data_IF_121096844179
#
_entry.id   IF_121096844179
#
_cell.length_a   1.000
_cell.length_b   1.000
_cell.length_c   1.000
_cell.angle_alpha   90.00
_cell.angle_beta   90.00
_cell.angle_gamma   90.00
#
_symmetry.space_group_name_H-M   'P 1'
#
loop_
_entity.id
_entity.type
_entity.pdbx_description
1 polymer ?
#
# COMPACT_ATOMS: atom_id res chain seq x y z
N UNK A 1 -33.39 -24.01 -27.05
CA UNK A 1 -32.16 -23.15 -27.76
C UNK A 1 -31.88 -23.72 -28.93
N UNK A 2 -31.32 -24.86 -29.11
CA UNK A 2 -31.60 -25.35 -30.44
C UNK A 2 -32.21 -25.30 -31.51
N UNK A 3 -33.93 -25.76 -31.41
CA UNK A 3 -34.62 -25.36 -31.70
C UNK A 3 -35.13 -24.10 -32.37
N UNK A 4 -35.44 -23.02 -31.62
CA UNK A 4 -35.30 -21.85 -31.51
C UNK A 4 -34.78 -21.17 -32.30
N UNK A 5 -33.15 -21.54 -32.43
CA UNK A 5 -32.14 -20.81 -33.56
C UNK A 5 -31.92 -21.44 -34.71
N UNK A 6 -32.86 -22.40 -35.07
CA UNK A 6 -33.21 -23.26 -36.09
C UNK A 6 -34.98 -22.88 -36.98
N UNK A 7 -35.60 -21.70 -36.12
CA UNK A 7 -36.52 -21.17 -36.32
C UNK A 7 -37.99 -22.15 -36.23
N UNK A 8 -37.69 -23.55 -35.51
CA UNK A 8 -38.63 -24.55 -35.14
C UNK A 8 -39.50 -23.26 -34.26
N UNK A 9 -40.98 -24.01 -34.11
CA UNK A 9 -41.86 -23.50 -33.26
C UNK A 9 -41.72 -24.09 -31.75
N UNK A 10 -41.62 -24.13 -30.70
CA UNK A 10 -41.48 -24.34 -29.61
C UNK A 10 -42.97 -23.73 -28.74
N UNK A 11 -43.22 -25.57 -28.16
CA UNK A 11 -44.71 -24.76 -27.45
C UNK A 11 -44.35 -25.09 -26.11
N UNK A 12 -45.31 -24.43 -24.69
CA UNK A 12 -44.92 -24.31 -23.45
C UNK A 12 -44.48 -25.71 -22.76
N UNK A 13 -43.24 -26.07 -21.78
CA UNK A 13 -42.74 -27.14 -22.26
C UNK A 13 -42.68 -27.54 -20.51
N UNK A 14 -42.25 -26.41 -19.50
CA UNK A 14 -41.99 -26.20 -18.34
C UNK A 14 -43.70 -26.00 -17.90
N UNK A 15 -43.99 -27.01 -16.28
CA UNK A 15 -44.75 -26.59 -15.88
C UNK A 15 -44.22 -26.62 -14.16
N UNK A 16 -45.24 -26.54 -13.31
CA UNK A 16 -45.36 -26.84 -11.55
C UNK A 16 -44.15 -27.56 -11.48
N UNK A 17 -44.56 -28.88 -11.44
CA UNK A 17 -43.86 -30.40 -11.47
C UNK A 17 -42.74 -30.48 -12.84
N UNK A 18 -42.62 -30.38 -13.27
CA UNK A 18 -41.62 -30.50 -14.44
C UNK A 18 -40.59 -29.02 -14.74
N UNK A 19 -39.11 -28.76 -14.59
CA UNK A 19 -38.50 -27.56 -14.56
C UNK A 19 -39.44 -26.60 -14.56
N UNK A 20 -39.66 -26.51 -13.14
CA UNK A 20 -40.63 -25.13 -12.78
C UNK A 20 -39.57 -24.07 -12.84
N UNK A 21 -40.06 -22.97 -13.73
CA UNK A 21 -38.78 -21.74 -13.42
C UNK A 21 -39.91 -20.08 -12.40
N UNK A 22 -39.07 -19.56 -11.28
CA UNK A 22 -39.17 -18.68 -10.71
C UNK A 22 -39.12 -17.13 -11.62
N UNK A 23 -39.89 -16.35 -12.05
CA UNK A 23 -39.51 -14.99 -12.08
C UNK A 23 -39.52 -13.99 -11.31
N UNK A 24 -38.79 -12.90 -10.95
CA UNK A 24 -38.47 -12.23 -10.08
C UNK A 24 -40.17 -10.98 -9.87
N UNK A 25 -40.54 -10.78 -9.24
CA UNK A 25 -41.58 -9.74 -9.26
C UNK A 25 -41.56 -8.96 -9.97
N UNK A 26 -43.11 -8.80 -10.59
CA UNK A 26 -43.62 -7.95 -11.66
C UNK A 26 -42.91 -8.54 -13.22
N UNK A 27 -42.30 -10.25 -13.73
CA UNK A 27 -42.45 -10.43 -14.35
C UNK A 27 -42.89 -12.08 -14.64
N UNK A 28 -43.14 -12.04 -15.91
CA UNK A 28 -43.74 -13.10 -16.28
C UNK A 28 -42.81 -14.39 -17.47
N UNK A 29 -42.58 -15.49 -16.86
CA UNK A 29 -41.77 -16.61 -17.88
C UNK A 29 -42.40 -16.30 -19.62
N UNK A 30 -41.61 -16.20 -20.19
CA UNK A 30 -42.08 -16.19 -21.58
C UNK A 30 -41.22 -17.53 -22.32
N UNK A 31 -41.40 -17.95 -23.47
CA UNK A 31 -40.38 -19.05 -24.38
C UNK A 31 -39.78 -18.43 -25.00
N UNK A 32 -40.38 -16.96 -25.69
CA UNK A 32 -39.53 -15.76 -26.56
C UNK A 32 -39.78 -14.81 -25.82
N UNK A 33 -38.65 -14.13 -24.96
CA UNK A 33 -38.48 -12.64 -24.22
C UNK A 33 -37.59 -11.48 -25.46
N UNK A 34 -38.34 -10.68 -25.28
CA UNK A 34 -38.30 -9.29 -25.70
C UNK A 34 -37.16 -8.78 -24.39
N UNK A 35 -35.97 -8.85 -24.10
CA UNK A 35 -35.15 -8.63 -23.48
C UNK A 35 -34.72 -7.09 -23.63
N UNK A 36 -34.41 -6.82 -25.09
CA UNK A 36 -33.10 -6.23 -25.27
C UNK A 36 -34.14 -4.46 -25.25
N UNK A 37 -34.91 -4.27 -25.82
CA UNK A 37 -35.86 -3.08 -25.81
C UNK A 37 -36.44 -2.67 -24.74
N UNK A 38 -36.79 -3.19 -23.33
CA UNK A 38 -37.44 -2.61 -22.08
C UNK A 38 -36.50 -2.61 -20.86
N UNK A 39 -35.25 -1.86 -20.78
CA UNK A 39 -34.59 -1.91 -20.13
C UNK A 39 -33.62 -0.31 -19.76
N UNK A 40 -33.87 -0.13 -18.33
CA UNK A 40 -33.38 1.08 -17.66
C UNK A 40 -32.25 1.75 -18.52
N UNK A 41 -31.17 1.34 -18.57
CA UNK A 41 -30.28 1.29 -19.82
C UNK A 41 -30.14 1.28 -21.30
N UNK A 42 -31.13 0.79 -21.60
CA UNK A 42 -31.55 0.81 -23.30
C UNK A 42 -32.04 1.84 -23.96
N UNK A 43 -33.44 2.11 -22.55
CA UNK A 43 -34.13 3.08 -23.16
C UNK A 43 -33.36 4.54 -22.56
N UNK A 44 -32.25 4.81 -22.20
CA UNK A 44 -31.32 5.92 -22.21
C UNK A 44 -30.14 5.62 -23.33
N UNK A 45 -30.31 4.42 -24.18
CA UNK A 45 -28.86 4.30 -24.96
C UNK A 45 -29.34 4.11 -26.06
N UNK A 46 -29.15 4.62 -27.64
CA UNK A 46 -29.41 3.75 -28.87
C UNK A 46 -29.46 2.01 -29.55
N UNK A 47 -29.91 1.40 -28.93
CA UNK A 47 -29.19 0.05 -29.04
C UNK A 47 -30.38 -0.20 -30.05
N UNK A 48 -29.69 -0.83 -31.20
CA UNK A 48 -29.86 -1.55 -32.33
C UNK A 48 -30.42 -3.11 -31.91
N UNK A 49 -31.84 -3.87 -31.21
CA UNK A 49 -31.64 -5.15 -30.93
C UNK A 49 -32.07 -5.98 -32.33
N UNK A 50 -31.53 -7.10 -31.75
CA UNK A 50 -31.51 -8.04 -32.61
C UNK A 50 -32.88 -8.82 -32.62
N UNK A 51 -33.85 -8.82 -33.64
CA UNK A 51 -34.77 -10.08 -33.53
C UNK A 51 -35.17 -11.43 -33.28
N UNK A 52 -34.02 -12.16 -32.59
CA UNK A 52 -33.70 -13.03 -31.61
C UNK A 52 -33.94 -13.05 -30.45
N UNK A 53 -34.94 -13.82 -30.25
CA UNK A 53 -35.24 -13.54 -28.93
C UNK A 53 -34.64 -15.18 -27.92
N UNK A 54 -34.83 -15.65 -26.83
CA UNK A 54 -34.23 -16.82 -25.46
C UNK A 54 -35.54 -16.58 -24.91
N UNK A 55 -35.79 -18.12 -24.12
CA UNK A 55 -36.80 -18.48 -23.06
C UNK A 55 -36.12 -17.62 -21.93
N UNK A 56 -36.87 -17.01 -21.30
CA UNK A 56 -36.40 -16.24 -19.66
C UNK A 56 -37.87 -15.74 -19.20
N UNK A 57 -37.50 -14.71 -18.55
CA UNK A 57 -38.60 -14.20 -17.68
C UNK A 57 -38.11 -12.38 -18.18
N UNK A 58 -39.83 -11.78 -18.64
CA UNK A 58 -39.80 -10.70 -19.32
C UNK A 58 -40.62 -9.59 -18.33
N UNK A 59 -40.38 -8.42 -18.27
CA UNK A 59 -41.03 -7.69 -17.37
C UNK A 59 -42.42 -7.67 -17.61
N UNK A 60 -43.09 -7.25 -16.78
CA UNK A 60 -45.02 -6.94 -16.72
C UNK A 60 -45.69 -5.58 -17.73
N UNK A 61 -46.33 -5.39 -18.09
CA UNK A 61 -46.62 -4.03 -18.99
C UNK A 61 -46.20 -2.67 -17.89
N UNK A 62 -45.58 -1.81 -17.82
CA UNK A 62 -45.28 -0.64 -17.27
C UNK A 62 -44.00 -0.79 -16.05
N UNK A 63 -43.32 -2.06 -16.53
CA UNK A 63 -42.10 -2.27 -16.07
C UNK A 63 -41.01 -2.92 -16.89
N UNK A 64 -40.11 -2.03 -16.64
CA UNK A 64 -38.76 -2.50 -17.11
C UNK A 64 -37.22 -3.44 -16.57
N UNK A 65 -36.84 -3.55 -17.29
CA UNK A 65 -35.42 -4.66 -16.78
C UNK A 65 -34.33 -3.29 -15.88
N UNK A 66 -33.87 -3.41 -14.65
CA UNK A 66 -32.97 -2.76 -14.14
C UNK A 66 -32.18 -3.81 -13.62
N UNK A 67 -31.21 -4.52 -14.37
CA UNK A 67 -30.07 -5.42 -14.25
C UNK A 67 -31.35 -6.22 -13.99
N UNK A 68 -31.47 -6.82 -13.34
CA UNK A 68 -32.05 -8.20 -12.54
C UNK A 68 -33.02 -8.24 -12.02
N UNK A 69 -34.06 -6.78 -11.73
CA UNK A 69 -35.50 -7.00 -11.37
C UNK A 69 -36.44 -6.09 -12.71
N UNK A 70 -37.85 -6.20 -12.38
CA UNK A 70 -38.05 -5.30 -12.93
C UNK A 70 -38.72 -4.13 -12.34
N UNK A 71 -38.59 -3.03 -12.66
CA UNK A 71 -38.67 -1.38 -11.77
C UNK A 71 -39.80 -0.87 -12.70
N UNK A 72 -40.69 0.12 -12.05
CA UNK A 72 -41.21 1.10 -12.52
C UNK A 72 -39.93 2.40 -13.44
N UNK A 73 -40.89 2.92 -14.16
CA UNK A 73 -39.58 3.90 -14.95
C UNK A 73 -38.63 5.00 -14.36
N UNK A 74 -39.67 5.42 -13.02
CA UNK A 74 -39.40 6.48 -12.03
C UNK A 74 -38.27 5.87 -11.16
N UNK A 75 -37.97 4.80 -10.83
CA UNK A 75 -36.91 3.98 -10.41
C UNK A 75 -35.53 3.35 -11.38
N UNK A 76 -35.90 4.09 -12.40
CA UNK A 76 -34.56 3.46 -13.14
C UNK A 76 -33.80 4.64 -12.63
N UNK A 77 -32.82 3.97 -13.02
CA UNK A 77 -31.46 5.07 -12.48
C UNK A 77 -30.60 6.31 -13.24
N UNK A 78 -29.53 6.53 -13.40
CA UNK A 78 -28.81 7.67 -14.32
C UNK A 78 -27.64 6.68 -15.14
N UNK A 79 -27.32 7.77 -15.90
CA UNK A 79 -26.08 8.08 -16.85
C UNK A 79 -24.94 8.81 -16.75
N UNK A 80 -23.97 7.92 -16.09
CA UNK A 80 -22.77 9.04 -15.78
C UNK A 80 -21.99 8.47 -16.89
N UNK A 81 -21.12 9.60 -17.44
CA UNK A 81 -19.75 9.22 -18.56
C UNK A 81 -20.03 8.29 -18.99
N UNK A 82 -21.44 8.06 -19.80
CA UNK A 82 -21.45 6.63 -20.61
C UNK A 82 -22.26 5.40 -20.20
N UNK A 83 -22.08 5.08 -18.36
CA UNK A 83 -22.22 4.33 -18.02
C UNK A 83 -23.50 4.35 -17.17
N UNK A 84 -24.63 3.26 -17.17
CA UNK A 84 -25.71 3.32 -16.13
C UNK A 84 -25.37 2.78 -14.39
N UNK A 85 -26.08 3.12 -14.16
CA UNK A 85 -25.83 3.37 -12.58
C UNK A 85 -27.32 3.36 -12.27
N UNK A 86 -27.66 2.32 -11.20
CA UNK A 86 -28.42 2.39 -10.45
C UNK A 86 -29.33 3.41 -9.62
N UNK A 87 -30.11 3.54 -9.09
CA UNK A 87 -30.87 5.00 -7.92
C UNK A 87 -29.81 4.47 -7.15
N UNK A 88 -29.74 5.50 -5.91
CA UNK A 88 -28.74 5.17 -5.19
C UNK A 88 -27.21 4.70 -5.16
N UNK A 89 -26.56 3.76 -6.37
CA UNK A 89 -25.28 3.71 -6.84
C UNK A 89 -24.74 5.16 -6.73
N UNK A 90 -23.34 4.78 -6.36
CA UNK A 90 -22.76 5.97 -6.24
C UNK A 90 -20.95 5.77 -6.69
N UNK A 91 -20.03 6.85 -7.03
CA UNK A 91 -18.86 6.55 -7.90
C UNK A 91 -18.33 7.54 -7.81
N UNK A 92 -16.86 7.31 -7.52
CA UNK A 92 -15.43 8.90 -7.13
C UNK A 92 -15.05 8.60 -8.85
N UNK A 93 -15.29 10.00 -9.31
CA UNK A 93 -14.84 10.26 -10.50
C UNK A 93 -12.99 9.43 -10.41
N UNK A 94 -12.47 9.09 -11.60
CA UNK A 94 -11.13 8.50 -12.22
C UNK A 94 -10.06 9.22 -11.16
N UNK A 95 -9.80 10.78 -11.02
CA UNK A 95 -9.23 11.78 -10.61
C UNK A 95 -9.39 11.79 -9.00
N UNK A 96 -10.66 10.79 -8.14
CA UNK A 96 -10.88 11.01 -6.70
C UNK A 96 -11.76 12.73 -6.71
N UNK A 97 -11.91 13.50 -7.36
CA UNK A 97 -12.12 14.94 -7.41
C UNK A 97 -13.33 15.16 -6.85
N UNK A 98 -14.16 13.79 -7.50
CA UNK A 98 -15.76 14.28 -7.17
C UNK A 98 -16.26 12.99 -6.63
N UNK A 99 -17.27 12.75 -5.81
CA UNK A 99 -17.92 11.54 -5.36
C UNK A 99 -19.52 12.09 -6.18
N UNK A 100 -19.96 11.20 -7.06
CA UNK A 100 -21.32 11.41 -7.56
C UNK A 100 -22.26 9.93 -7.08
N UNK A 101 -23.65 10.57 -7.29
CA UNK A 101 -24.51 9.94 -6.70
C UNK A 101 -25.66 9.92 -7.40
N UNK A 102 -26.29 8.94 -8.19
CA UNK A 102 -27.68 8.66 -9.13
C UNK A 102 -28.82 8.92 -7.73
N UNK A 103 -29.85 9.65 -8.36
CA UNK A 103 -30.42 9.84 -7.40
C UNK A 103 -31.90 10.67 -8.16
N UNK A 104 -32.89 9.79 -8.33
CA UNK A 104 -34.18 10.27 -8.57
C UNK A 104 -33.86 10.66 -10.16
N UNK A 105 -33.21 9.51 -11.00
CA UNK A 105 -32.90 9.98 -12.40
C UNK A 105 -31.95 10.51 -13.00
N UNK A 106 -31.27 11.77 -11.84
CA UNK A 106 -29.92 12.57 -12.24
C UNK A 106 -29.11 12.29 -11.51
N UNK A 107 -28.17 12.79 -12.30
CA UNK A 107 -26.49 12.76 -11.16
C UNK A 107 -26.29 13.72 -10.28
N UNK A 108 -25.97 13.63 -8.81
CA UNK A 108 -25.62 14.54 -8.16
C UNK A 108 -24.37 14.08 -7.98
N UNK A 109 -23.15 15.45 -8.49
CA UNK A 109 -21.84 15.39 -7.67
C UNK A 109 -21.38 16.69 -6.51
N UNK A 110 -20.75 16.06 -5.64
CA UNK A 110 -19.71 17.00 -4.76
C UNK A 110 -18.26 16.52 -4.96
N UNK A 111 -17.44 17.95 -4.81
CA UNK A 111 -16.58 17.68 -4.89
C UNK A 111 -15.34 17.05 -3.55
N UNK A 112 -14.55 16.49 -3.76
CA UNK A 112 -13.98 15.71 -2.60
C UNK A 112 -12.16 15.52 -3.14
N UNK A 113 -11.92 14.82 -2.11
CA UNK A 113 -10.24 14.64 -2.01
C UNK A 113 -9.63 13.78 -1.42
N UNK A 114 -8.88 13.03 -2.03
CA UNK A 114 -8.36 12.14 -1.28
C UNK A 114 -7.62 12.92 0.21
N UNK A 115 -7.16 12.21 1.53
CA UNK A 115 -6.79 13.48 2.39
C UNK A 115 -5.01 13.44 1.99
N UNK A 116 -3.87 13.88 2.63
CA UNK A 116 -2.54 14.31 2.06
C UNK A 116 -2.22 13.12 2.22
N UNK A 117 -2.59 11.92 2.81
CA UNK A 117 -1.49 10.24 2.64
C UNK A 117 -2.08 9.45 2.13
N UNK A 118 -3.21 9.99 1.40
CA UNK A 118 -4.12 8.77 0.49
C UNK A 118 -3.86 9.02 -1.07
N UNK A 119 -4.07 7.83 -1.57
CA UNK A 119 -3.83 8.23 -3.28
C UNK A 119 -4.96 7.50 -4.12
N UNK A 120 -5.53 7.87 -4.79
CA UNK A 120 -6.49 7.75 -5.57
C UNK A 120 -6.14 6.12 -6.46
N UNK A 121 -6.90 5.56 -6.24
CA UNK A 121 -6.18 3.78 -6.52
C UNK A 121 -7.75 3.01 -6.94
N UNK A 122 -7.47 2.01 -7.62
CA UNK A 122 -8.45 1.07 -7.34
C UNK A 122 -7.59 -0.03 -6.60
N UNK A 123 -8.70 -0.92 -5.79
CA UNK A 123 -8.50 -2.29 -4.71
C UNK A 123 -9.29 -2.92 -4.79
N UNK A 124 -9.32 -4.01 -5.56
CA UNK A 124 -10.18 -5.00 -5.44
C UNK A 124 -11.90 -4.73 -6.46
N UNK A 125 -11.50 -3.89 -7.50
CA UNK A 125 -12.00 -3.01 -8.41
C UNK A 125 -12.91 -1.87 -7.69
N UNK A 126 -12.96 -1.81 -6.82
CA UNK A 126 -13.31 -0.29 -6.02
C UNK A 126 -12.44 0.04 -6.18
N UNK A 127 -12.82 1.72 -6.22
CA UNK A 127 -12.24 2.86 -6.69
C UNK A 127 -12.41 3.86 -5.40
N UNK A 128 -11.00 4.26 -4.53
CA UNK A 128 -11.45 4.64 -3.48
C UNK A 128 -9.81 5.90 -3.30
N UNK A 129 -10.02 6.26 -1.68
CA UNK A 129 -8.92 6.82 -1.37
C UNK A 129 -8.17 5.59 -0.52
N UNK A 130 -6.72 5.44 -1.04
CA UNK A 130 -5.93 4.51 0.02
C UNK A 130 -4.77 5.00 0.48
N UNK A 131 -4.40 4.73 2.20
CA UNK A 131 -3.42 5.12 2.36
C UNK A 131 -2.18 4.69 1.80
N UNK A 132 -1.09 5.72 0.91
CA UNK A 132 0.45 5.05 0.85
C UNK A 132 0.85 4.53 1.68
N UNK A 133 1.54 3.68 1.54
CA UNK A 133 2.72 2.92 3.05
C UNK A 133 4.04 3.39 2.02
N UNK A 134 4.88 3.15 2.36
CA UNK A 134 6.27 2.76 1.52
C UNK A 134 7.29 2.44 2.61
N UNK A 135 8.11 1.45 1.80
CA UNK A 135 9.30 1.42 2.49
C UNK A 135 11.06 1.92 2.18
N UNK A 136 11.39 2.21 3.08
CA UNK A 136 12.95 2.44 2.51
C UNK A 136 13.70 1.19 2.67
N UNK A 137 14.78 0.57 1.93
CA UNK A 137 15.56 -0.44 1.42
C UNK A 137 17.08 0.13 1.54
N UNK A 138 17.72 -0.55 1.89
CA UNK A 138 19.09 -0.45 2.38
C UNK A 138 19.93 -2.08 2.18
N UNK A 139 20.97 -1.84 1.52
CA UNK A 139 21.43 -2.87 0.94
C UNK A 139 22.88 -2.99 0.53
N UNK A 140 23.28 -4.32 -0.12
CA UNK A 140 25.21 -4.03 -1.24
C UNK A 140 24.87 -3.26 -2.04
N UNK A 141 23.49 -3.29 -2.72
CA UNK A 141 23.09 -2.33 -4.19
C UNK A 141 23.30 -0.67 -4.03
N UNK A 142 23.09 -0.33 -2.42
CA UNK A 142 22.17 0.73 -2.14
C UNK A 142 21.59 1.13 -1.60
N UNK A 143 20.62 2.57 -1.58
CA UNK A 143 19.85 3.03 -0.77
C UNK A 143 18.03 2.92 -2.02
N UNK A 144 17.32 2.71 -1.42
CA UNK A 144 16.06 2.82 -2.25
C UNK A 144 15.21 4.08 -1.03
N UNK A 145 14.88 5.13 -1.52
CA UNK A 145 13.94 6.39 -0.32
C UNK A 145 12.78 6.01 -0.32
N UNK A 146 11.60 6.69 0.64
CA UNK A 146 10.32 6.23 0.30
C UNK A 146 9.73 6.59 -0.72
N UNK A 147 10.56 7.57 -1.40
CA UNK A 147 9.91 8.30 -2.78
C UNK A 147 10.28 7.43 -3.77
N UNK A 148 11.21 6.74 -3.54
CA UNK A 148 12.12 5.84 -4.68
C UNK A 148 12.96 6.37 -5.31
N UNK A 149 13.65 7.79 -4.55
CA UNK A 149 15.03 7.72 -4.94
C UNK A 149 16.06 6.78 -5.25
N UNK A 150 16.43 6.47 -6.13
CA UNK A 150 17.64 5.29 -5.71
C UNK A 150 18.90 5.57 -6.02
N UNK A 151 19.93 4.71 -5.24
CA UNK A 151 21.61 4.70 -5.61
C UNK A 151 22.33 3.24 -5.59
N UNK A 152 23.47 4.19 -5.71
CA UNK A 152 24.74 2.80 -5.53
C UNK A 152 25.07 2.63 -4.50
N UNK A 153 26.48 2.15 -4.23
CA UNK A 153 26.90 1.44 -2.60
C UNK A 153 27.01 2.41 -1.62
N UNK A 154 26.55 1.97 -1.12
CA UNK A 154 26.67 2.76 0.51
C UNK A 154 27.87 2.95 1.26
N UNK A 155 28.27 3.93 1.65
CA UNK A 155 29.98 3.94 2.04
C UNK A 155 29.45 3.17 3.37
N UNK A 156 30.33 2.13 4.33
CA UNK A 156 30.82 1.51 5.67
C UNK A 156 30.86 2.67 6.58
N UNK A 157 30.16 2.31 7.94
CA UNK A 157 30.08 2.53 8.68
C UNK A 157 28.83 3.08 9.19
N UNK A 158 28.19 4.05 10.23
CA UNK A 158 26.81 3.82 10.82
C UNK A 158 26.25 5.49 9.85
N UNK A 159 25.07 5.02 9.37
CA UNK A 159 24.37 5.53 8.35
C UNK A 159 23.04 5.88 9.58
N UNK A 160 22.67 7.26 9.82
CA UNK A 160 20.92 7.65 10.02
C UNK A 160 20.53 7.38 8.66
N UNK A 161 19.73 6.44 8.53
CA UNK A 161 18.35 5.69 7.61
C UNK A 161 17.32 6.36 7.90
N UNK A 162 16.46 6.77 9.26
CA UNK A 162 15.69 7.85 9.65
C UNK A 162 15.60 7.78 10.62
N UNK A 163 14.51 9.28 11.16
CA UNK A 163 14.63 9.94 12.82
C UNK A 163 12.92 10.44 11.91
N UNK A 164 12.29 10.75 13.23
CA UNK A 164 11.17 11.57 12.94
C UNK A 164 11.70 12.86 13.44
N UNK A 165 11.33 14.24 12.63
CA UNK A 165 12.11 15.12 12.43
C UNK A 165 11.85 16.28 14.29
N UNK A 166 10.17 15.79 14.37
CA UNK A 166 10.19 16.59 15.68
C UNK A 166 11.15 15.84 17.01
N UNK A 167 11.71 16.15 17.16
CA UNK A 167 12.49 15.11 18.48
C UNK A 167 11.75 15.56 19.93
N UNK A 168 10.34 16.32 19.85
CA UNK A 168 10.01 16.80 21.23
C UNK A 168 8.57 15.42 20.88
N UNK A 169 8.40 14.98 19.98
CA UNK A 169 7.17 13.73 20.18
C UNK A 169 7.24 12.77 21.02
N UNK A 170 6.31 12.26 21.26
CA UNK A 170 6.36 11.20 22.50
C UNK A 170 6.23 9.91 21.73
N UNK A 171 6.33 9.66 20.31
CA UNK A 171 6.57 8.53 19.66
C UNK A 171 8.06 8.74 18.90
N UNK A 172 8.45 9.61 19.21
CA UNK A 172 10.16 10.23 18.28
C UNK A 172 11.03 8.58 18.62
N UNK A 173 11.49 8.38 17.41
CA UNK A 173 12.31 7.39 16.71
C UNK A 173 13.65 8.34 16.05
N UNK A 174 14.37 7.54 16.14
CA UNK A 174 15.99 7.29 15.47
C UNK A 174 16.22 5.98 15.17
N UNK A 175 16.86 5.99 14.10
CA UNK A 175 17.16 4.70 13.71
C UNK A 175 18.32 4.51 12.96
N UNK A 176 19.57 4.03 12.99
CA UNK A 176 20.96 4.05 12.62
C UNK A 176 21.40 2.50 11.87
N UNK A 177 21.55 2.46 10.57
CA UNK A 177 22.21 1.45 10.71
C UNK A 177 23.54 1.23 10.19
N UNK A 178 24.61 0.36 10.67
CA UNK A 178 26.00 0.03 10.84
C UNK A 178 25.95 -0.96 9.59
N UNK A 179 26.87 -0.64 8.72
CA UNK A 179 27.13 -1.01 7.17
C UNK A 179 28.91 -1.73 7.64
N UNK A 180 28.54 -2.45 7.39
CA UNK A 180 29.96 -3.12 7.36
C UNK A 180 30.62 -3.73 5.86
N UNK A 181 31.94 -3.42 5.70
CA UNK A 181 32.33 -4.35 4.27
C UNK A 181 33.24 -5.28 4.83
N UNK A 182 33.16 -6.63 5.17
CA UNK A 182 33.63 -7.68 4.88
C UNK A 182 34.24 -8.41 3.71
N UNK A 183 35.52 -7.95 3.11
CA UNK A 183 35.77 -9.18 2.18
C UNK A 183 35.21 -8.47 0.45
N UNK A 184 35.03 -6.86 0.84
CA UNK A 184 33.87 -6.70 -0.53
C UNK A 184 33.24 -7.04 -0.44
N UNK A 185 32.25 -7.56 0.63
CA UNK A 185 30.94 -7.97 1.09
C UNK A 185 30.52 -6.53 1.86
N UNK A 186 29.23 -5.86 0.99
CA UNK A 186 29.08 -4.56 2.09
C UNK A 186 27.48 -5.36 2.66
N UNK A 187 27.05 -5.24 3.82
CA UNK A 187 25.82 -5.48 4.22
C UNK A 187 25.59 -4.85 5.53
N UNK A 188 24.35 -4.33 6.01
CA UNK A 188 23.77 -3.79 7.26
C UNK A 188 24.02 -5.14 8.56
N UNK A 189 25.06 -4.37 9.52
CA UNK A 189 25.31 -5.37 9.98
C UNK A 189 24.71 -5.63 11.48
N UNK A 190 24.25 -4.61 11.80
CA UNK A 190 23.41 -4.39 12.82
C UNK A 190 22.63 -2.91 12.81
N UNK A 191 21.39 -3.14 13.04
CA UNK A 191 20.09 -1.45 13.17
C UNK A 191 20.17 -1.39 14.87
N UNK A 192 20.42 -0.11 15.07
CA UNK A 192 20.37 0.53 16.36
C UNK A 192 18.99 1.77 16.19
N UNK A 193 18.02 1.08 17.04
CA UNK A 193 16.50 2.03 17.14
C UNK A 193 16.65 2.56 18.35
N UNK A 194 16.57 4.18 18.51
CA UNK A 194 16.29 4.89 19.52
C UNK A 194 14.59 5.48 19.71
N UNK A 195 13.97 5.23 21.22
CA UNK A 195 12.82 6.14 21.58
C UNK A 195 12.93 6.65 22.63
N UNK A 196 12.12 7.53 23.03
CA UNK A 196 12.51 8.43 24.13
C UNK A 196 13.00 7.79 25.40
N UNK A 197 11.90 6.69 25.74
CA UNK A 197 12.88 5.52 26.89
C UNK A 197 13.33 4.10 26.84
N UNK A 198 13.82 3.76 25.24
CA UNK A 198 14.06 2.53 24.51
C UNK A 198 15.32 2.35 23.95
N UNK A 199 15.77 2.06 23.90
CA UNK A 199 17.18 1.18 22.94
C UNK A 199 17.33 0.05 22.55
N UNK A 200 17.06 -0.36 21.23
CA UNK A 200 17.15 -1.84 20.86
C UNK A 200 18.40 -1.71 19.64
N UNK A 201 19.14 -2.96 19.89
CA UNK A 201 20.32 -2.85 18.77
C UNK A 201 19.67 -4.79 17.94
N UNK A 202 19.34 -4.44 16.90
CA UNK A 202 19.21 -5.91 16.45
C UNK A 202 20.66 -6.29 15.83
N UNK A 203 21.15 -7.81 15.19
CA UNK A 203 21.99 -7.84 14.13
C UNK A 203 21.71 -9.24 13.33
N UNK A 204 22.35 -9.03 11.95
CA UNK A 204 22.02 -9.96 10.84
C UNK A 204 22.32 -11.30 11.06
N UNK A 205 23.02 -11.53 12.03
CA UNK A 205 22.97 -12.92 12.70
C UNK A 205 21.94 -13.27 13.91
N UNK A 206 20.72 -12.35 13.69
CA UNK A 206 19.75 -12.36 14.47
C UNK A 206 19.74 -12.44 16.17
N UNK A 207 20.58 -11.54 16.55
CA UNK A 207 20.59 -11.19 18.00
C UNK A 207 19.91 -9.86 18.25
N UNK A 208 19.59 -9.82 19.74
CA UNK A 208 18.94 -8.52 19.67
C UNK A 208 19.15 -8.00 20.96
N UNK A 209 19.25 -6.90 21.34
CA UNK A 209 19.50 -6.10 22.98
C UNK A 209 18.54 -5.48 22.92
N UNK A 210 18.12 -5.05 24.38
CA UNK A 210 17.61 -4.24 24.97
C UNK A 210 17.61 -3.40 26.08
N UNK A 211 18.28 -1.90 25.89
CA UNK A 211 18.44 -1.25 26.87
C UNK A 211 20.02 -2.03 27.32
N UNK A 212 20.78 -2.41 26.31
CA UNK A 212 22.17 -3.39 26.66
C UNK A 212 21.96 -4.77 26.94
N UNK A 213 20.49 -4.80 27.16
CA UNK A 213 20.39 -6.73 27.70
C UNK A 213 19.82 -7.51 26.41
N UNK A 214 20.71 -8.71 26.14
CA UNK A 214 20.60 -9.51 25.44
C UNK A 214 19.70 -10.14 25.65
N UNK A 215 18.32 -10.21 24.36
CA UNK A 215 17.42 -10.82 24.52
C UNK A 215 17.04 -12.68 23.61
N UNK A 216 16.05 -13.09 24.45
CA UNK A 216 15.89 -14.60 23.85
C UNK A 216 14.75 -14.44 23.24
N UNK A 217 14.79 -15.36 21.64
CA UNK A 217 13.85 -14.70 20.60
C UNK A 217 13.18 -16.33 20.54
N UNK A 218 11.93 -16.46 19.77
CA UNK A 218 11.72 -15.87 18.33
C UNK A 218 10.55 -14.74 19.02
N UNK A 219 10.34 -14.55 19.85
CA UNK A 219 9.47 -13.08 19.95
C UNK A 219 9.60 -12.71 21.30
N UNK A 220 9.36 -11.25 21.71
CA UNK A 220 9.61 -10.48 23.13
C UNK A 220 8.84 -9.30 22.33
N UNK A 221 8.07 -8.66 23.70
CA UNK A 221 6.99 -7.46 23.51
C UNK A 221 7.05 -6.57 24.62
N UNK A 222 7.35 -5.60 24.68
CA UNK A 222 8.08 -4.58 25.42
C UNK A 222 7.08 -3.58 25.32
N UNK A 223 5.93 -3.25 25.91
CA UNK A 223 4.66 -2.03 25.57
C UNK A 223 4.59 -1.94 24.26
N UNK A 224 4.91 -0.44 23.48
CA UNK A 224 5.04 -0.20 22.16
C UNK A 224 5.63 -1.14 21.51
N UNK A 225 6.30 -1.99 21.55
CA UNK A 225 7.60 -2.43 20.86
C UNK A 225 7.48 -4.10 20.47
N UNK A 226 7.52 -5.09 19.57
CA UNK A 226 7.85 -6.15 19.42
C UNK A 226 8.99 -6.67 19.04
N UNK A 227 9.72 -7.35 19.52
CA UNK A 227 10.67 -8.03 18.55
C UNK A 227 10.60 -9.39 18.03
N UNK A 228 10.69 -9.94 16.78
CA UNK A 228 10.92 -11.02 16.65
C UNK A 228 12.30 -11.82 15.39
N UNK A 229 12.55 -12.94 15.52
CA UNK A 229 12.92 -13.37 14.47
C UNK A 229 12.54 -14.80 13.65
N UNK A 230 13.16 -15.02 12.84
CA UNK A 230 12.75 -15.87 12.35
C UNK A 230 14.06 -16.68 11.54
N UNK A 231 14.10 -17.92 10.50
CA UNK A 231 15.56 -18.63 10.18
C UNK A 231 15.95 -17.14 9.49
N UNK A 232 15.30 -16.19 8.69
CA UNK A 232 15.84 -15.70 7.46
C UNK A 232 15.90 -14.01 8.17
N UNK A 233 15.06 -13.73 9.10
CA UNK A 233 15.93 -12.44 9.55
C UNK A 233 15.20 -12.27 11.10
N UNK A 234 15.24 -10.91 11.21
CA UNK A 234 14.54 -10.16 12.84
C UNK A 234 13.76 -9.10 12.12
N UNK A 235 12.77 -8.97 13.26
CA UNK A 235 11.59 -7.62 13.02
C UNK A 235 11.60 -7.05 14.44
N UNK A 236 11.48 -5.19 14.08
CA UNK A 236 11.17 -4.97 14.84
C UNK A 236 9.62 -4.17 14.41
N UNK A 237 8.54 -4.80 15.29
CA UNK A 237 7.21 -4.03 15.06
C UNK A 237 6.77 -2.88 15.63
N UNK A 238 6.18 -1.92 15.89
CA UNK A 238 5.55 -0.79 16.97
C UNK A 238 4.19 -1.04 16.92
N UNK A 239 3.18 -0.29 18.19
CA UNK A 239 2.14 -0.16 18.07
C UNK A 239 1.75 1.35 17.32
N UNK A 240 2.95 2.22 16.49
CA UNK A 240 2.56 3.29 15.34
C UNK A 240 2.58 2.84 14.54
N UNK A 241 2.37 1.65 13.51
CA UNK A 241 2.77 1.02 12.58
C UNK A 241 3.59 0.56 11.41
N UNK A 242 5.02 1.73 12.06
CA UNK A 242 6.28 0.70 11.33
C UNK A 242 6.81 -0.19 11.65
N UNK A 243 7.39 -0.94 10.55
CA UNK A 243 8.20 -1.95 10.77
C UNK A 243 9.59 -2.28 10.15
N UNK A 244 10.48 -2.80 11.09
CA UNK A 244 11.76 -2.45 10.98
C UNK A 244 12.08 -4.30 10.30
N UNK A 245 12.85 -5.03 8.93
CA UNK A 245 13.16 -6.11 8.89
C UNK A 245 14.40 -6.08 8.30
N UNK A 246 15.48 -6.95 9.53
CA UNK A 246 16.66 -7.07 8.83
C UNK A 246 16.95 -8.26 8.66
N UNK A 247 17.63 -8.51 7.25
CA UNK A 247 17.50 -9.66 6.97
C UNK A 247 18.72 -10.35 7.16
N UNK A 248 19.13 -11.90 7.41
CA UNK A 248 20.58 -12.63 7.38
C UNK A 248 21.73 -12.39 6.60
N UNK A 249 20.71 -11.95 4.98
CA UNK A 249 21.94 -11.28 4.03
C UNK A 249 22.05 -9.75 4.60
N UNK A 250 22.02 -9.25 5.24
CA UNK A 250 21.88 -7.26 5.53
C UNK A 250 21.47 -6.56 4.92
N UNK A 251 20.37 -7.25 4.28
CA UNK A 251 19.13 -5.89 3.57
C UNK A 251 18.28 -5.73 4.94
N UNK A 252 18.15 -4.08 4.87
CA UNK A 252 17.19 -3.71 5.58
C UNK A 252 16.39 -2.83 5.02
N UNK A 253 14.73 -3.28 5.38
CA UNK A 253 13.63 -2.92 4.96
C UNK A 253 12.86 -1.81 6.03
N UNK A 254 12.82 -1.02 6.01
CA UNK A 254 12.12 0.16 6.98
C UNK A 254 10.83 0.38 6.08
N UNK A 255 9.67 0.24 6.87
CA UNK A 255 8.52 0.75 6.38
C UNK A 255 7.62 1.32 7.41
N UNK A 256 7.18 2.04 6.85
CA UNK A 256 6.21 3.17 7.47
C UNK A 256 4.99 3.60 6.89
N UNK A 257 3.75 3.89 8.24
CA UNK A 257 2.69 4.28 7.77
C UNK A 257 2.49 5.55 7.35
N UNK A 258 1.08 5.89 6.04
CA UNK A 258 0.88 7.12 5.75
C UNK A 258 1.25 8.01 6.71
N UNK A 259 0.44 7.81 8.18
CA UNK A 259 0.48 9.10 8.69
C UNK A 259 2.21 9.99 8.84
N UNK A 260 3.25 9.13 8.63
CA UNK A 260 4.65 9.32 8.67
C UNK A 260 4.46 10.66 7.56
N UNK A 261 4.13 10.82 6.67
CA UNK A 261 4.38 11.54 5.25
C UNK A 261 4.59 13.07 5.69
N UNK A 262 6.00 13.34 5.21
CA UNK A 262 6.76 14.64 5.25
C UNK A 262 7.01 14.86 6.75
N UNK A 263 6.92 14.01 7.95
CA UNK A 263 7.83 14.15 9.21
C UNK A 263 9.07 13.53 9.06
N UNK A 264 9.48 12.70 8.23
CA UNK A 264 10.50 11.76 8.69
C UNK A 264 11.99 12.90 8.18
N UNK A 265 12.83 12.75 8.11
CA UNK A 265 14.01 13.10 8.27
C UNK A 265 15.26 11.70 8.12
N UNK A 266 16.06 11.69 7.46
CA UNK A 266 17.29 10.45 7.40
C UNK A 266 17.72 10.62 5.67
N UNK A 267 18.67 9.53 5.64
CA UNK A 267 19.17 9.33 4.58
C UNK A 267 17.95 8.39 3.43
N UNK A 268 16.78 8.00 3.84
CA UNK A 268 15.62 7.84 3.54
C UNK A 268 14.72 8.70 2.92
N UNK A 269 14.74 10.23 3.31
CA UNK A 269 14.43 11.23 2.57
C UNK A 269 13.18 11.76 3.43
N UNK A 270 11.93 12.52 3.34
CA UNK A 270 10.92 12.97 3.85
C UNK A 270 10.04 12.17 3.77
N UNK A 271 9.30 11.32 2.36
CA UNK A 271 8.49 10.40 2.76
C UNK A 271 7.30 11.46 2.10
N UNK A 272 6.96 12.54 1.18
CA UNK A 272 6.60 13.45 0.62
C UNK A 272 5.84 13.26 -0.77
N UNK A 273 6.16 12.08 -1.53
CA UNK A 273 5.49 11.57 -2.70
C UNK A 273 6.49 12.40 -3.77
N UNK A 274 7.64 12.55 -3.63
CA UNK A 274 8.45 13.75 -4.21
C UNK A 274 9.76 13.49 -4.36
N UNK A 275 10.45 12.30 -4.81
CA UNK A 275 11.73 12.17 -4.93
C UNK A 275 12.48 12.61 -5.05
N UNK A 276 12.29 13.81 -5.70
CA UNK A 276 13.41 15.11 -6.50
C UNK A 276 14.05 15.80 -5.11
N UNK A 277 13.04 15.86 -3.79
CA UNK A 277 13.58 16.14 -2.48
C UNK A 277 13.88 15.47 -1.77
N UNK A 278 14.33 13.99 -1.76
CA UNK A 278 14.73 13.33 -1.57
C UNK A 278 16.51 13.77 -1.02
N UNK A 279 17.10 14.51 -1.89
CA UNK A 279 18.36 14.82 -1.80
C UNK A 279 18.63 16.22 -0.64
N UNK A 280 18.41 16.05 0.60
CA UNK A 280 18.07 16.99 1.14
C UNK A 280 19.10 15.75 3.01
N UNK A 281 20.08 16.95 3.08
CA UNK A 281 20.92 16.69 4.36
C UNK A 281 20.33 17.28 5.24
N UNK A 282 21.42 17.03 6.58
CA UNK A 282 20.23 17.50 7.86
C UNK A 282 20.05 18.72 8.15
N UNK A 283 18.78 19.33 8.68
CA UNK A 283 18.46 20.56 8.50
C UNK A 283 17.81 21.02 7.44
N UNK A 284 17.68 20.17 6.32
CA UNK A 284 17.47 20.57 5.27
C UNK A 284 18.01 20.95 4.19
N UNK A 285 18.86 20.76 4.44
CA UNK A 285 20.22 21.22 3.37
C UNK A 285 20.12 20.65 1.77
N UNK A 286 19.84 21.38 0.86
CA UNK A 286 20.06 20.49 -0.43
C UNK A 286 21.26 20.26 -0.77
N UNK A 287 21.19 18.70 -1.09
CA UNK A 287 22.73 18.48 -1.69
C UNK A 287 22.69 18.09 -3.19
N UNK A 288 23.78 18.38 -4.19
CA UNK A 288 23.85 18.04 -5.64
C UNK A 288 23.61 16.45 -5.99
N UNK A 289 23.96 15.60 -5.09
CA UNK A 289 24.57 14.07 -5.01
C UNK A 289 24.11 13.28 -4.13
N UNK A 290 23.67 12.00 -4.32
CA UNK A 290 23.34 10.94 -2.97
C UNK A 290 24.37 10.07 -2.16
N UNK A 291 26.07 10.66 -2.64
CA UNK A 291 26.61 10.45 -2.15
C UNK A 291 27.44 11.65 -1.21
N UNK A 292 26.87 12.55 -1.42
CA UNK A 292 27.16 13.90 -0.60
C UNK A 292 26.17 13.28 0.59
N UNK A 293 25.20 13.08 -0.07
CA UNK A 293 23.61 13.29 0.94
C UNK A 293 23.86 11.89 1.98
N UNK A 294 24.80 10.88 1.39
CA UNK A 294 24.90 9.30 2.56
C UNK A 294 26.25 10.30 3.80
N UNK A 295 26.73 10.92 3.11
CA UNK A 295 28.05 11.22 4.10
C UNK A 295 27.34 12.52 5.28
N UNK A 296 26.72 13.07 4.77
CA UNK A 296 25.91 14.34 5.68
C UNK A 296 24.96 13.40 6.61
N UNK A 297 24.33 12.43 6.27
CA UNK A 297 24.11 11.86 7.14
C UNK A 297 24.17 11.00 8.06
N UNK A 298 25.38 10.87 8.21
CA UNK A 298 26.59 9.77 9.05
C UNK A 298 26.19 10.57 10.65
N UNK A 299 25.83 9.05 11.43
CA UNK A 299 25.73 9.16 12.49
C UNK A 299 27.04 9.15 13.52
N UNK A 300 27.82 10.54 13.67
CA UNK A 300 29.07 10.73 14.24
C UNK A 300 29.21 10.47 15.87
N UNK A 301 28.22 10.24 16.70
CA UNK A 301 27.95 9.81 17.83
C UNK A 301 27.82 8.89 18.19
N UNK A 302 28.15 7.35 16.98
CA UNK A 302 28.64 5.97 16.74
C UNK A 302 30.17 6.05 16.49
N UNK A 303 30.63 5.98 16.61
CA UNK A 303 32.22 5.54 16.49
C UNK A 303 32.17 4.38 15.33
N UNK A 304 32.75 4.71 14.02
CA UNK A 304 33.15 4.04 13.27
C UNK A 304 34.17 3.58 13.44
N UNK A 305 34.60 2.00 12.94
CA UNK A 305 35.58 1.45 13.09
C UNK A 305 36.50 2.23 11.87
N UNK A 306 37.30 2.79 12.00
CA UNK A 306 38.38 3.40 10.99
C UNK A 306 39.43 2.55 10.43
N UNK A 307 38.77 1.13 10.58
CA UNK A 307 39.57 -0.13 9.97
C UNK A 307 38.33 -0.72 9.16
N UNK A 308 37.98 -0.40 7.95
CA UNK A 308 37.30 -0.81 6.89
C UNK A 308 37.18 -2.07 6.87
N UNK A 309 38.17 -3.05 7.26
CA UNK A 309 38.19 -5.03 7.31
C UNK A 309 38.03 -5.35 8.69
N UNK A 310 36.99 -5.94 8.47
CA UNK A 310 36.74 -7.59 9.45
C UNK A 310 37.90 -8.27 9.90
N UNK A 311 38.82 -7.47 10.50
CA UNK A 311 40.36 -8.03 11.23
C UNK A 311 40.04 -8.97 12.38
N UNK A 312 40.33 -10.22 12.21
CA UNK A 312 40.18 -10.91 13.32
C UNK A 312 40.95 -10.51 14.41
N UNK A 313 40.33 -9.84 15.66
CA UNK A 313 40.83 -9.41 16.15
C UNK A 313 41.27 -10.40 17.46
N UNK A 314 42.46 -10.62 16.84
CA UNK A 314 43.28 -11.38 18.36
C UNK A 314 43.46 -10.37 19.62
N UNK A 315 43.34 -10.66 20.04
CA UNK A 315 43.69 -10.10 21.91
C UNK A 315 44.76 -9.07 22.51
N UNK A 316 45.43 -8.78 21.28
CA UNK A 316 46.72 -7.89 21.53
C UNK A 316 46.90 -6.78 21.18
N UNK A 317 45.70 -5.85 20.62
CA UNK A 317 45.68 -4.67 20.21
C UNK A 317 44.63 -3.44 21.03
N UNK A 318 44.62 -3.68 21.95
CA UNK A 318 43.92 -2.88 22.66
C UNK A 318 44.89 -1.48 23.43
N UNK A 319 46.10 -1.79 23.45
CA UNK A 319 46.74 -0.56 24.27
C UNK A 319 47.59 1.03 23.56
N UNK A 320 46.82 1.03 22.21
CA UNK A 320 46.99 2.64 21.86
C UNK A 320 46.09 3.01 21.15
N UNK A 321 44.87 3.34 21.73
CA UNK A 321 43.62 4.44 21.22
C UNK A 321 43.76 5.45 22.13
N UNK A 322 44.76 6.57 21.78
CA UNK A 322 43.72 8.23 22.20
C UNK A 322 42.64 7.81 21.84
N UNK A 323 41.73 7.93 22.60
CA UNK A 323 39.96 8.24 22.48
C UNK A 323 40.09 10.03 22.97
N UNK A 324 40.37 11.15 21.68
CA UNK A 324 40.25 12.44 21.70
C UNK A 324 38.73 12.46 22.23
N UNK A 325 38.52 12.65 23.25
CA UNK A 325 36.83 13.23 23.88
C UNK A 325 37.29 14.80 23.15
N UNK A 326 36.22 15.35 22.34
CA UNK A 326 35.92 16.93 22.61
C UNK A 326 34.97 16.81 23.12
#
# INVERSE_FOLDING_TARGET
MACQAADGTITSWRGPNFCPMKCPPYSQYKLCTNTCESTCAGILSTKTCTNQCFEGCECDPGYVLDGDKCVTMDKCGCVFNGKYMRDGDSVLTPDCTKFCKCQAGGVTCSDTSCGTNEKCSVHNGIRGCFSVESDCLVSSRGIVTFDGLSSGPIPPGPLEISSLCDTHSDIWFRIIADIQSCKNDISVARVHVFFQDAFITVSKEREAWLNGLLLSLPAREFGMISISATESNITIDSNINFRLHLSTSGSLKFHVPSEANGQLCGACGNFNDNSLDDLHGPGGVAVGDISTLLLSWRARDFSGCDKPECSIVTLEFCDNLECSIL
#
